data_IF_050537358950
#
_entry.id   IF_050537358950
#
_cell.length_a   1.000
_cell.length_b   1.000
_cell.length_c   1.000
_cell.angle_alpha   90.00
_cell.angle_beta   90.00
_cell.angle_gamma   90.00
#
_symmetry.space_group_name_H-M   'P 1'
#
loop_
_entity.id
_entity.type
_entity.pdbx_description
1 polymer ?
#
# COMPACT_ATOMS: atom_id res chain seq x y z
N UNK A 1 0.79 -0.49 -14.24
CA UNK A 1 -0.25 -0.41 -13.60
C UNK A 1 -1.01 -1.99 -14.20
N UNK A 2 -1.66 -2.51 -13.59
CA UNK A 2 -2.63 -4.31 -13.85
C UNK A 2 -3.21 -4.22 -13.15
N UNK A 3 -4.78 -4.58 -13.54
CA UNK A 3 -5.84 -4.99 -13.06
C UNK A 3 -6.38 -6.45 -13.16
N UNK A 4 -6.42 -7.07 -12.61
CA UNK A 4 -7.15 -8.16 -12.45
C UNK A 4 -8.57 -7.94 -12.11
N UNK A 5 -9.26 -8.80 -13.05
CA UNK A 5 -10.93 -9.05 -12.72
C UNK A 5 -11.17 -10.16 -13.33
N UNK A 6 -12.21 -11.47 -13.01
CA UNK A 6 -12.98 -12.33 -12.92
C UNK A 6 -13.18 -13.03 -11.52
N UNK A 7 -13.70 -14.27 -12.19
CA UNK A 7 -14.32 -15.00 -11.24
C UNK A 7 -13.84 -15.50 -9.94
N UNK A 8 -14.95 -15.63 -9.07
CA UNK A 8 -14.44 -16.00 -7.64
C UNK A 8 -13.67 -17.14 -7.51
N UNK A 9 -12.28 -17.86 -6.79
CA UNK A 9 -11.64 -18.70 -6.92
C UNK A 9 -10.85 -19.13 -7.73
N UNK A 10 -10.48 -17.59 -9.02
CA UNK A 10 -9.19 -17.77 -9.25
C UNK A 10 -8.04 -17.12 -8.93
N UNK A 11 -7.73 -17.42 -7.73
CA UNK A 11 -6.59 -16.97 -6.99
C UNK A 11 -5.90 -15.40 -7.27
N UNK A 12 -6.80 -14.48 -7.54
CA UNK A 12 -5.95 -13.14 -8.09
C UNK A 12 -5.63 -12.68 -6.67
N UNK A 13 -6.06 -13.00 -5.21
CA UNK A 13 -5.34 -12.68 -3.96
C UNK A 13 -3.89 -12.97 -3.85
N UNK A 14 -4.00 -14.64 -4.10
CA UNK A 14 -3.17 -15.33 -4.26
C UNK A 14 -2.01 -14.61 -4.64
N UNK A 15 -1.93 -14.30 -6.22
CA UNK A 15 -1.02 -13.86 -7.02
C UNK A 15 -0.69 -12.84 -6.79
N UNK A 16 -1.41 -11.71 -6.17
CA UNK A 16 -0.83 -10.32 -5.83
C UNK A 16 -0.15 -10.32 -4.49
N UNK A 17 -0.52 -11.26 -3.35
CA UNK A 17 0.01 -11.48 -2.35
C UNK A 17 1.75 -12.50 -2.63
N UNK A 18 1.41 -12.95 -3.65
CA UNK A 18 2.60 -13.85 -3.87
C UNK A 18 3.84 -12.26 -4.36
N UNK A 19 3.26 -11.61 -5.56
CA UNK A 19 3.49 -10.79 -6.06
C UNK A 19 4.89 -9.45 -5.18
N UNK A 20 3.78 -8.89 -4.16
CA UNK A 20 4.38 -8.52 -2.73
C UNK A 20 5.93 -8.84 -2.05
N UNK A 21 5.71 -10.57 -1.80
CA UNK A 21 6.88 -11.18 -1.24
C UNK A 21 7.33 -11.02 -2.02
N UNK A 22 7.63 -11.09 -3.75
CA UNK A 22 8.92 -11.57 -4.36
C UNK A 22 9.75 -10.08 -4.94
N UNK A 23 8.85 -9.11 -4.88
CA UNK A 23 9.16 -7.88 -5.45
C UNK A 23 10.29 -6.95 -4.57
N UNK A 24 11.33 -6.96 -4.90
CA UNK A 24 11.85 -5.67 -4.24
C UNK A 24 10.88 -4.44 -4.06
N UNK A 25 10.50 -3.86 -2.88
CA UNK A 25 9.99 -2.90 -2.14
C UNK A 25 8.70 -3.24 -2.94
N UNK A 26 8.21 -4.69 -2.67
CA UNK A 26 6.65 -4.87 -2.99
C UNK A 26 6.03 -4.94 -1.64
N UNK A 27 4.80 -4.08 -1.78
CA UNK A 27 3.68 -4.02 -0.70
C UNK A 27 2.51 -4.03 -0.79
N UNK A 28 1.57 -5.07 0.15
CA UNK A 28 0.17 -5.47 -0.34
C UNK A 28 -0.57 -4.76 0.75
N UNK A 29 -1.50 -4.51 0.17
CA UNK A 29 -2.96 -3.58 1.03
C UNK A 29 -4.26 -3.93 0.65
N UNK A 30 -5.17 -4.11 1.35
CA UNK A 30 -6.30 -4.22 1.12
C UNK A 30 -6.92 -3.20 1.21
N UNK A 31 -7.84 -2.87 0.05
CA UNK A 31 -8.67 -1.81 0.34
C UNK A 31 -9.96 -1.93 0.95
N UNK A 32 -9.96 -2.40 2.12
CA UNK A 32 -10.85 -2.83 3.16
C UNK A 32 -9.95 -2.27 4.65
N UNK A 33 -10.55 -0.92 5.02
CA UNK A 33 -9.64 -0.64 5.96
C UNK A 33 -8.75 0.28 5.02
N UNK A 34 -8.33 0.70 4.27
CA UNK A 34 -7.33 2.03 4.02
C UNK A 34 -7.93 3.13 4.12
N UNK A 35 -7.09 3.94 4.38
CA UNK A 35 -7.74 5.83 4.13
C UNK A 35 -6.89 6.32 2.79
N UNK A 36 -7.56 7.26 2.54
CA UNK A 36 -6.66 8.20 1.62
C UNK A 36 -5.60 8.47 1.92
N UNK A 37 -4.94 8.89 3.34
CA UNK A 37 -3.84 9.77 3.88
C UNK A 37 -2.88 8.23 3.97
N UNK A 38 -3.60 7.00 4.79
CA UNK A 38 -2.49 6.03 4.80
C UNK A 38 -2.41 5.30 3.26
N UNK A 39 -2.84 5.60 2.28
CA UNK A 39 -2.15 5.61 0.94
C UNK A 39 -1.28 6.50 0.55
N UNK A 40 -1.30 7.86 0.32
CA UNK A 40 -0.51 9.08 0.08
C UNK A 40 0.19 9.34 1.17
N UNK A 41 -0.09 9.77 2.07
CA UNK A 41 0.88 10.28 3.62
C UNK A 41 -0.36 11.31 4.06
N UNK A 42 0.41 11.08 5.51
CA UNK A 42 -0.03 11.97 6.51
C UNK A 42 0.46 12.96 7.50
N UNK A 43 -0.35 14.01 7.75
CA UNK A 43 0.55 14.99 8.54
C UNK A 43 0.23 14.66 10.55
N UNK A 44 1.59 14.68 10.62
CA UNK A 44 1.41 13.80 12.37
C UNK A 44 2.22 15.52 12.99
N UNK A 45 1.22 15.27 14.10
CA UNK A 45 1.48 16.95 15.14
C UNK A 45 2.74 16.21 15.93
N UNK A 46 4.04 16.76 16.57
CA UNK A 46 4.25 16.29 17.68
C UNK A 46 4.13 16.98 18.73
N UNK A 47 4.42 15.93 19.87
CA UNK A 47 4.27 16.71 21.55
C UNK A 47 5.07 17.68 21.64
N UNK A 48 6.56 18.01 20.71
CA UNK A 48 7.35 18.98 20.78
C UNK A 48 6.65 20.44 20.25
N UNK A 49 5.57 20.32 19.56
CA UNK A 49 5.00 21.62 18.64
C UNK A 49 5.45 21.35 17.39
N UNK A 50 6.03 20.39 16.65
CA UNK A 50 6.26 20.60 15.28
C UNK A 50 5.47 19.62 14.51
N UNK A 51 5.44 19.80 13.40
CA UNK A 51 3.94 18.68 12.24
C UNK A 51 5.30 18.19 11.15
N UNK A 52 5.43 16.49 11.82
CA UNK A 52 5.96 15.67 10.34
C UNK A 52 4.86 15.16 9.46
N UNK A 53 5.49 14.58 8.34
CA UNK A 53 5.44 14.31 7.49
C UNK A 53 5.24 12.38 7.48
N UNK A 54 4.43 11.41 7.80
CA UNK A 54 4.39 10.17 7.71
C UNK A 54 4.06 9.96 6.25
N UNK A 55 4.74 8.83 5.26
CA UNK A 55 4.76 8.60 3.98
C UNK A 55 3.75 7.03 4.47
N UNK A 56 2.91 7.41 3.30
CA UNK A 56 1.76 6.20 2.91
C UNK A 56 2.27 4.84 2.44
N UNK A 57 1.53 4.10 2.27
CA UNK A 57 1.93 2.65 1.06
C UNK A 57 2.35 3.22 -0.10
N UNK A 58 2.01 4.38 -0.97
CA UNK A 58 2.24 4.32 -1.75
C UNK A 58 3.97 4.49 -2.07
N UNK A 59 4.23 5.68 -1.29
CA UNK A 59 4.96 6.68 -1.13
C UNK A 59 6.65 5.22 -0.48
N UNK A 60 6.25 4.57 0.41
CA UNK A 60 7.00 3.39 1.23
C UNK A 60 7.36 2.58 0.27
N UNK A 61 6.23 2.20 -1.24
CA UNK A 61 6.69 1.45 -2.43
C UNK A 61 7.29 2.01 -3.53
N UNK A 62 7.83 3.53 -3.30
CA UNK A 62 8.76 4.02 -4.22
C UNK A 62 9.20 3.16 -5.68
N UNK A 63 9.24 3.13 -6.78
CA UNK A 63 10.13 2.22 -8.14
C UNK A 63 9.52 0.63 -7.61
N UNK A 64 8.79 0.33 -6.66
CA UNK A 64 8.53 -1.10 -6.67
C UNK A 64 6.89 -1.44 -7.18
N UNK A 65 6.14 -2.25 -6.41
CA UNK A 65 4.58 -2.78 -7.09
C UNK A 65 3.96 -3.17 -5.78
#
# INVERSE_FOLDING_TARGET
NVLLLGDPGTAKSQLLQYVAKIAPRGLYTSGRGTTAAGLTAAVLREKAGGMTLEAGALVLADKGV
#
